data_IF_556638919452
#
_entry.id   IF_556638919452
#
_cell.length_a   1.000
_cell.length_b   1.000
_cell.length_c   1.000
_cell.angle_alpha   90.00
_cell.angle_beta   90.00
_cell.angle_gamma   90.00
#
_symmetry.space_group_name_H-M   'P 1'
#
loop_
_entity.id
_entity.type
_entity.pdbx_description
1 polymer ?
#
# COMPACT_ATOMS: atom_id res chain seq x y z
N UNK A 1 13.83 -21.29 19.03
CA UNK A 1 12.88 -20.99 18.37
C UNK A 1 12.35 -19.42 17.91
N UNK A 2 11.45 -19.64 17.33
CA UNK A 2 10.74 -18.05 17.08
C UNK A 2 9.42 -18.31 16.85
N UNK A 3 8.63 -17.70 17.74
CA UNK A 3 7.06 -17.85 17.94
C UNK A 3 6.46 -16.54 17.46
N UNK A 4 5.76 -16.02 16.29
CA UNK A 4 5.11 -14.97 16.28
C UNK A 4 3.45 -14.99 16.27
N UNK A 5 3.38 -13.82 16.97
CA UNK A 5 1.92 -13.06 17.08
C UNK A 5 1.81 -12.33 16.42
N UNK A 6 0.55 -12.36 15.52
CA UNK A 6 0.13 -11.47 14.51
C UNK A 6 -1.20 -11.20 14.84
N UNK A 7 -1.86 -9.90 14.88
CA UNK A 7 -3.56 -9.67 14.90
C UNK A 7 -3.28 -9.00 13.19
N UNK A 8 -2.28 -8.57 12.72
CA UNK A 8 -2.49 -8.09 10.85
C UNK A 8 -2.98 -9.42 10.56
N UNK A 9 -3.82 -9.41 9.48
CA UNK A 9 -4.86 -10.35 8.80
C UNK A 9 -3.25 -11.10 7.63
N UNK A 10 -3.32 -12.51 7.57
CA UNK A 10 -2.76 -12.75 6.44
C UNK A 10 -2.97 -12.86 4.90
N UNK A 11 -2.12 -12.49 4.32
CA UNK A 11 -2.49 -12.02 2.71
C UNK A 11 -3.92 -11.03 2.45
N UNK A 12 -4.05 -10.27 3.13
CA UNK A 12 -5.11 -8.92 3.04
C UNK A 12 -4.37 -7.99 2.58
N UNK A 13 -3.11 -7.49 2.10
CA UNK A 13 -2.86 -7.04 1.56
C UNK A 13 -2.64 -5.65 2.23
N UNK A 14 -2.04 -5.91 3.56
CA UNK A 14 -1.79 -5.13 4.86
C UNK A 14 -0.25 -5.20 5.23
N UNK A 15 0.83 -5.70 4.44
CA UNK A 15 2.00 -5.53 4.74
C UNK A 15 2.50 -6.84 5.50
N UNK A 16 1.65 -7.77 6.23
CA UNK A 16 2.05 -8.38 6.99
C UNK A 16 3.27 -9.43 6.97
N UNK A 17 3.69 -9.66 5.54
CA UNK A 17 5.12 -10.19 5.31
C UNK A 17 6.31 -9.46 5.36
N UNK A 18 6.07 -8.24 5.67
CA UNK A 18 6.77 -6.98 5.58
C UNK A 18 7.45 -6.40 7.51
N UNK A 19 6.16 -7.02 8.18
CA UNK A 19 5.77 -6.40 9.50
C UNK A 19 6.90 -7.88 9.74
N UNK A 20 6.21 -9.19 9.37
CA UNK A 20 7.17 -10.38 10.32
C UNK A 20 8.84 -9.97 10.18
N UNK A 21 9.00 -9.49 9.27
CA UNK A 21 10.64 -9.75 8.93
C UNK A 21 11.29 -8.73 9.51
N UNK A 22 10.74 -7.42 9.87
CA UNK A 22 11.10 -6.25 10.59
C UNK A 22 11.24 -6.87 12.26
N UNK A 23 10.19 -7.82 12.64
CA UNK A 23 9.77 -7.78 13.71
C UNK A 23 10.96 -8.53 14.43
N UNK A 24 10.85 -9.87 13.34
CA UNK A 24 12.04 -10.77 13.49
C UNK A 24 13.68 -10.10 13.57
N UNK A 25 13.66 -9.67 12.54
CA UNK A 25 15.46 -8.45 12.32
C UNK A 25 15.23 -7.84 14.04
N UNK A 26 14.56 -7.25 14.19
CA UNK A 26 14.83 -6.89 15.41
C UNK A 26 14.86 -7.62 16.95
N UNK A 27 14.09 -7.98 17.31
CA UNK A 27 14.25 -9.19 17.62
C UNK A 27 15.67 -9.92 17.70
N UNK A 28 16.04 -10.38 16.67
CA UNK A 28 17.32 -11.02 17.14
C UNK A 28 18.53 -9.96 16.87
N UNK A 29 18.50 -9.07 16.60
CA UNK A 29 19.09 -7.99 16.35
C UNK A 29 19.81 -7.35 18.02
N UNK A 30 18.35 -7.71 19.45
CA UNK A 30 18.22 -7.35 20.68
C UNK A 30 18.80 -8.80 21.09
N UNK A 31 18.68 -10.11 20.49
CA UNK A 31 18.98 -11.31 21.15
C UNK A 31 20.70 -11.03 21.17
N UNK A 32 21.64 -10.34 20.19
CA UNK A 32 22.49 -10.62 19.69
C UNK A 32 23.27 -9.12 20.20
N UNK A 33 22.62 -8.39 21.02
CA UNK A 33 22.87 -6.78 21.39
C UNK A 33 23.41 -6.04 20.46
N UNK A 34 22.97 -6.30 18.92
CA UNK A 34 23.53 -5.27 18.01
C UNK A 34 22.48 -4.14 17.75
N UNK A 35 22.68 -3.13 17.50
CA UNK A 35 21.68 -2.15 17.05
C UNK A 35 21.83 -2.41 15.52
N UNK A 36 20.57 -2.47 15.22
CA UNK A 36 20.15 -2.06 13.85
C UNK A 36 19.64 -0.67 13.50
N UNK A 37 19.68 -0.20 12.44
CA UNK A 37 19.23 1.43 11.86
C UNK A 37 18.21 1.03 11.90
N UNK A 38 17.30 2.13 11.25
CA UNK A 38 15.85 1.99 10.45
C UNK A 38 16.65 1.41 9.14
N UNK A 39 17.57 1.82 8.45
CA UNK A 39 18.26 2.10 7.17
C UNK A 39 18.93 0.32 7.05
N UNK A 40 19.07 -0.48 8.24
CA UNK A 40 19.27 -1.93 8.42
C UNK A 40 17.97 -3.02 8.07
N UNK A 41 16.93 -2.15 8.82
CA UNK A 41 15.66 -2.67 8.71
C UNK A 41 15.14 -2.99 7.60
N UNK A 42 14.96 -1.52 6.69
CA UNK A 42 14.58 -1.74 5.72
C UNK A 42 15.07 -2.41 4.19
N UNK A 43 16.63 -2.38 4.75
CA UNK A 43 17.53 -3.30 3.50
C UNK A 43 17.07 -4.84 3.83
N UNK A 44 17.06 -5.23 5.39
CA UNK A 44 16.76 -6.69 5.46
C UNK A 44 15.36 -7.43 4.47
N UNK A 45 14.67 -5.90 5.29
CA UNK A 45 12.68 -6.19 4.69
C UNK A 45 12.68 -6.44 3.31
N UNK A 46 13.69 -5.60 2.51
CA UNK A 46 13.23 -5.55 0.99
C UNK A 46 13.85 -6.27 0.35
N UNK A 47 15.29 -6.83 0.97
CA UNK A 47 15.98 -8.28 0.67
C UNK A 47 15.09 -9.46 0.55
N UNK A 48 14.39 -9.73 1.82
CA UNK A 48 13.39 -10.78 2.23
C UNK A 48 12.16 -10.60 1.43
N UNK A 49 11.78 -9.32 0.52
CA UNK A 49 11.12 -9.61 -0.49
C UNK A 49 11.23 -9.93 -1.78
N UNK A 50 12.42 -9.41 -1.62
CA UNK A 50 12.84 -9.69 -3.38
C UNK A 50 12.99 -11.31 -3.36
N UNK A 51 13.71 -11.93 -2.42
CA UNK A 51 13.50 -13.37 -2.53
C UNK A 51 12.72 -14.32 -2.21
N UNK A 52 11.16 -13.45 -2.21
CA UNK A 52 10.00 -14.21 -2.00
C UNK A 52 9.10 -14.04 -3.76
N UNK A 53 9.31 -12.55 -3.59
CA UNK A 53 8.28 -11.57 -4.83
C UNK A 53 9.56 -11.09 -6.36
N UNK A 54 10.78 -11.77 -6.09
CA UNK A 54 11.34 -11.20 -7.24
C UNK A 54 11.74 -9.79 -7.38
N UNK A 55 10.76 -9.09 -7.64
CA UNK A 55 10.92 -7.36 -7.81
C UNK A 55 9.93 -6.86 -7.12
N UNK A 56 10.44 -6.37 -5.70
CA UNK A 56 9.26 -5.77 -4.90
C UNK A 56 8.76 -4.33 -4.97
N UNK A 57 8.17 -3.92 -4.74
CA UNK A 57 7.38 -2.74 -5.00
C UNK A 57 8.35 -1.87 -4.12
N UNK A 58 9.04 -1.86 -2.91
CA UNK A 58 9.11 -1.49 -1.83
C UNK A 58 8.26 -0.96 -0.75
N UNK A 59 7.31 -0.74 -1.19
CA UNK A 59 6.20 0.11 -0.36
C UNK A 59 5.57 -0.53 1.18
N UNK A 60 5.89 -1.45 1.00
CA UNK A 60 5.21 -2.53 2.41
C UNK A 60 6.87 -2.31 3.30
N UNK A 61 7.76 -2.84 2.70
CA UNK A 61 9.18 -2.70 4.03
C UNK A 61 9.63 -1.16 4.21
N UNK A 62 9.31 0.05 3.35
CA UNK A 62 9.63 1.15 3.72
C UNK A 62 8.09 1.63 4.87
N UNK A 63 6.54 1.29 4.10
CA UNK A 63 5.99 1.60 5.26
C UNK A 63 5.77 1.11 6.73
N UNK A 64 6.56 -0.34 6.73
CA UNK A 64 6.85 -0.82 8.23
C UNK A 64 7.90 -0.05 9.25
N UNK A 65 9.23 0.03 8.44
CA UNK A 65 10.20 0.31 8.49
C UNK A 65 9.96 1.88 9.48
N UNK A 66 9.31 3.17 8.81
CA UNK A 66 9.31 4.03 9.21
C UNK A 66 7.80 4.44 10.01
N UNK A 67 6.63 3.99 9.42
CA UNK A 67 5.43 4.06 9.63
C UNK A 67 5.13 5.87 9.54
N UNK A 68 3.64 5.60 10.07
CA UNK A 68 3.26 7.14 9.78
C UNK A 68 2.33 7.25 8.31
N UNK A 69 2.60 7.89 7.59
CA UNK A 69 1.82 8.37 6.69
C UNK A 69 3.01 9.03 5.25
N UNK A 70 3.15 8.00 4.73
CA UNK A 70 4.48 8.04 3.31
C UNK A 70 3.96 8.79 2.02
N UNK A 71 4.45 9.56 1.27
CA UNK A 71 4.46 9.45 0.21
C UNK A 71 5.73 8.64 -0.79
N UNK A 72 5.40 7.69 -1.53
CA UNK A 72 6.24 6.98 -1.54
C UNK A 72 6.09 6.74 -3.58
N UNK A 73 7.98 6.77 -3.87
CA UNK A 73 8.07 7.04 -5.17
C UNK A 73 9.11 5.91 -5.20
N UNK A 74 8.98 4.82 -6.38
CA UNK A 74 9.68 3.44 -7.04
C UNK A 74 10.91 4.78 -7.05
N UNK A 75 12.23 4.06 -6.78
CA UNK A 75 13.71 4.86 -7.41
C UNK A 75 13.70 6.29 -7.30
N UNK A 76 12.46 7.02 -6.06
CA UNK A 76 13.56 7.78 -5.05
C UNK A 76 12.78 8.24 -3.89
N UNK A 77 12.31 7.17 -3.44
CA UNK A 77 12.20 6.63 -1.84
C UNK A 77 10.91 7.24 -1.37
N UNK A 78 10.72 7.75 -0.40
CA UNK A 78 9.90 7.98 0.65
C UNK A 78 10.04 9.07 0.98
N UNK A 79 8.75 9.99 1.02
CA UNK A 79 8.95 11.73 2.06
C UNK A 79 7.77 11.67 2.83
N UNK A 80 7.71 11.76 4.07
CA UNK A 80 7.04 11.73 5.26
C UNK A 80 6.29 12.35 5.39
N UNK A 81 4.78 12.27 5.34
CA UNK A 81 3.56 13.58 5.01
C UNK A 81 3.36 14.02 6.66
N UNK A 82 3.34 14.84 7.30
CA UNK A 82 3.35 15.15 8.64
C UNK A 82 1.39 15.28 8.51
N UNK A 83 0.54 14.77 9.63
CA UNK A 83 -0.73 15.00 9.99
C UNK A 83 -0.65 15.37 10.92
N UNK A 84 -1.89 15.61 11.10
CA UNK A 84 -1.61 16.43 12.63
C UNK A 84 -3.04 15.83 13.47
N UNK A 85 -3.82 15.11 12.73
CA UNK A 85 -4.52 14.73 13.30
C UNK A 85 -4.85 13.09 12.93
N UNK A 86 -5.62 12.48 13.87
CA UNK A 86 -5.86 10.59 13.61
C UNK A 86 -7.18 11.18 12.07
N UNK A 87 -6.61 10.24 10.83
CA UNK A 87 -7.41 10.09 9.65
C UNK A 87 -8.12 8.94 10.24
N UNK A 88 -10.09 8.83 10.45
CA UNK A 88 -10.49 8.09 10.24
C UNK A 88 -10.31 7.18 9.22
N UNK A 89 -9.80 5.52 9.05
CA UNK A 89 -10.10 4.74 8.36
C UNK A 89 -11.11 3.37 8.68
N UNK A 90 -11.51 2.54 7.71
CA UNK A 90 -11.95 1.75 7.91
C UNK A 90 -11.77 0.38 7.02
N UNK A 91 -11.35 -0.67 7.47
CA UNK A 91 -10.72 -1.82 6.49
C UNK A 91 -11.73 -2.71 6.23
N UNK A 92 -12.02 -3.11 4.86
CA UNK A 92 -13.08 -4.00 4.46
C UNK A 92 -11.94 -4.89 3.94
N UNK A 93 -12.59 -5.95 4.01
CA UNK A 93 -11.64 -7.19 3.78
C UNK A 93 -12.38 -8.11 2.56
N UNK A 94 -12.24 -8.62 1.49
CA UNK A 94 -13.13 -9.50 0.53
C UNK A 94 -12.67 -10.73 1.11
N UNK A 95 -12.00 -11.33 2.32
CA UNK A 95 -11.62 -12.52 1.93
C UNK A 95 -11.16 -13.50 1.09
N UNK A 96 -10.62 -12.54 -0.50
CA UNK A 96 -10.54 -13.10 -1.72
C UNK A 96 -9.30 -12.64 -1.87
N UNK A 97 -7.97 -14.26 -1.55
CA UNK A 97 -6.66 -13.91 -2.02
C UNK A 97 -6.27 -13.86 -3.45
N UNK A 98 -5.19 -13.25 -3.57
CA UNK A 98 -4.91 -12.59 -5.05
C UNK A 98 -3.49 -12.82 -4.88
N UNK A 99 -2.60 -13.43 -5.96
CA UNK A 99 -1.31 -13.38 -6.08
C UNK A 99 -1.04 -11.63 -7.22
N UNK A 100 -0.22 -10.94 -6.30
CA UNK A 100 0.01 -9.51 -6.55
C UNK A 100 0.89 -9.81 -7.68
N UNK A 101 1.37 -10.55 -7.89
CA UNK A 101 2.79 -10.83 -9.40
C UNK A 101 1.49 -10.87 -10.77
N UNK A 102 1.22 -11.97 -10.46
CA UNK A 102 0.25 -12.21 -11.39
C UNK A 102 -1.02 -10.80 -11.56
N UNK A 103 -1.61 -9.89 -11.13
CA UNK A 103 -2.13 -8.62 -11.12
C UNK A 103 -0.89 -7.72 -12.25
N UNK A 104 0.40 -7.56 -11.40
CA UNK A 104 1.30 -6.76 -11.85
C UNK A 104 1.63 -7.06 -13.65
N UNK A 105 1.72 -8.47 -13.88
CA UNK A 105 1.99 -9.13 -14.95
C UNK A 105 0.86 -8.73 -16.03
N UNK A 106 -0.23 -8.78 -15.29
CA UNK A 106 -1.19 -8.63 -16.19
C UNK A 106 -1.89 -6.69 -16.47
N UNK A 107 -1.44 -5.77 -15.50
CA UNK A 107 -1.59 -4.30 -15.81
C UNK A 107 -0.31 -4.24 -17.00
N UNK A 108 1.02 -4.95 -16.63
CA UNK A 108 1.85 -4.74 -17.38
C UNK A 108 1.89 -4.93 -19.27
N UNK A 109 0.73 -6.19 -19.59
CA UNK A 109 0.42 -6.60 -20.45
C UNK A 109 -0.75 -5.61 -21.02
N UNK A 110 -1.39 -4.92 -21.09
CA UNK A 110 -2.18 -4.08 -20.76
C UNK A 110 -2.04 -2.79 -21.40
N UNK A 111 -0.55 -2.39 -20.87
CA UNK A 111 0.22 -1.38 -20.51
C UNK A 111 1.00 -1.52 -22.28
N UNK A 112 1.80 -2.26 -22.29
CA UNK A 112 2.49 -3.15 -23.63
C UNK A 112 1.02 -2.88 -25.37
N UNK A 113 -0.62 -3.60 -24.71
CA UNK A 113 -1.21 -3.46 -25.62
C UNK A 113 -1.89 -1.95 -26.18
N UNK A 114 -2.03 -1.50 -25.46
CA UNK A 114 -2.88 -0.06 -25.05
C UNK A 114 -2.16 0.90 -24.24
N UNK A 115 -1.30 1.44 -24.54
CA UNK A 115 0.01 2.11 -23.90
C UNK A 115 -0.83 4.09 -24.62
N UNK A 116 -1.26 4.31 -25.05
CA UNK A 116 -1.72 5.32 -25.39
C UNK A 116 -2.84 5.94 -24.32
N UNK A 117 -3.72 4.39 -23.58
CA UNK A 117 -4.80 4.58 -23.16
C UNK A 117 -4.56 4.64 -21.47
N UNK A 118 -3.45 3.35 -21.03
CA UNK A 118 -3.17 2.84 -19.70
C UNK A 118 -1.96 3.54 -19.20
N UNK A 119 -1.31 4.78 -20.26
CA UNK A 119 -0.44 5.55 -19.71
C UNK A 119 -0.72 6.67 -18.74
N UNK A 120 -1.70 7.12 -19.36
CA UNK A 120 -2.31 8.42 -18.68
C UNK A 120 -3.09 8.29 -17.80
N UNK A 121 -3.82 7.19 -17.46
CA UNK A 121 -4.83 6.51 -16.43
C UNK A 121 -3.86 6.10 -15.37
N UNK A 122 -2.36 5.56 -15.59
CA UNK A 122 -1.26 5.39 -14.63
C UNK A 122 -0.92 7.20 -13.80
N UNK A 123 -0.48 7.82 -14.75
CA UNK A 123 -0.41 9.34 -14.72
C UNK A 123 -1.17 10.21 -13.83
N UNK A 124 -2.43 9.88 -14.16
CA UNK A 124 -3.50 10.30 -13.32
C UNK A 124 -3.58 9.34 -12.02
N UNK A 125 -3.23 8.51 -11.75
CA UNK A 125 -3.02 7.77 -10.57
C UNK A 125 -2.19 8.49 -9.53
N UNK A 126 -0.87 8.91 -10.30
CA UNK A 126 0.01 9.29 -9.75
C UNK A 126 -0.16 11.19 -9.12
N UNK A 127 -0.96 11.14 -10.00
CA UNK A 127 -1.88 12.87 -9.33
C UNK A 127 -2.25 13.23 -8.21
N UNK A 128 -3.07 11.87 -8.45
CA UNK A 128 -4.47 12.10 -7.66
C UNK A 128 -3.74 11.46 -6.01
N UNK A 129 -2.89 10.68 -5.98
CA UNK A 129 -1.74 10.61 -4.71
C UNK A 129 -1.02 12.08 -4.47
N UNK A 130 -0.32 13.08 -5.36
CA UNK A 130 -0.15 14.19 -4.91
C UNK A 130 -1.41 14.82 -4.62
N UNK A 131 -2.66 14.79 -5.11
CA UNK A 131 -3.76 16.03 -4.44
C UNK A 131 -3.48 15.54 -2.81
N UNK A 132 -3.85 13.85 -2.66
CA UNK A 132 -4.15 13.37 -1.31
C UNK A 132 -3.23 13.78 -0.39
N UNK A 133 -2.05 14.20 -0.62
CA UNK A 133 -1.25 14.91 0.30
C UNK A 133 -1.62 16.19 0.67
N UNK A 134 -2.01 16.91 -0.41
CA UNK A 134 -2.54 18.15 0.14
C UNK A 134 -4.02 18.05 1.10
N UNK A 135 -4.76 17.07 0.35
CA UNK A 135 -6.21 17.10 1.60
C UNK A 135 -5.68 16.57 2.81
N UNK A 136 -4.62 15.33 3.18
CA UNK A 136 -4.41 15.22 4.61
C UNK A 136 -3.71 16.07 5.18
N UNK A 137 -2.90 17.00 4.49
CA UNK A 137 -2.29 18.04 5.36
C UNK A 137 -3.10 19.73 5.56
N UNK A 138 -4.29 19.70 4.80
CA UNK A 138 -5.08 20.41 5.33
C UNK A 138 -6.28 20.03 6.02
N UNK A 139 -6.34 18.54 6.18
CA UNK A 139 -7.63 17.60 7.44
C UNK A 139 -8.80 17.53 6.24
N UNK A 140 -8.74 17.37 5.37
CA UNK A 140 -9.75 17.76 4.40
C UNK A 140 -10.32 16.50 3.69
N UNK A 141 -10.70 15.86 4.21
CA UNK A 141 -11.51 14.49 4.39
C UNK A 141 -12.19 14.14 3.87
N UNK A 142 -13.44 15.39 2.77
CA UNK A 142 -14.02 15.13 2.26
C UNK A 142 -13.31 14.88 0.87
N UNK A 143 -12.04 15.80 0.47
CA UNK A 143 -11.39 15.98 -0.64
C UNK A 143 -10.61 14.63 -0.80
N UNK A 144 -9.75 14.19 0.35
CA UNK A 144 -9.79 13.02 0.48
C UNK A 144 -10.57 11.54 -0.13
N UNK A 145 -11.41 11.82 0.13
CA UNK A 145 -12.71 10.77 -0.02
C UNK A 145 -12.93 10.42 -1.40
N UNK A 146 -12.74 11.93 -2.10
CA UNK A 146 -13.58 12.33 -3.54
C UNK A 146 -12.23 11.65 -4.58
N UNK A 147 -10.64 12.26 -3.52
CA UNK A 147 -9.87 11.55 -4.62
C UNK A 147 -9.28 9.68 -4.47
N UNK A 148 -9.81 9.61 -3.20
CA UNK A 148 -9.90 7.88 -3.36
C UNK A 148 -11.18 6.75 -4.29
N UNK A 149 -12.52 7.75 -4.57
CA UNK A 149 -13.15 7.52 -5.23
C UNK A 149 -12.98 7.57 -7.21
N UNK A 150 -11.61 8.52 -6.84
CA UNK A 150 -11.11 8.69 -8.47
C UNK A 150 -10.43 7.76 -8.56
N UNK A 151 -9.53 7.56 -7.47
CA UNK A 151 -8.38 6.34 -7.73
C UNK A 151 -9.09 5.25 -7.76
N UNK A 152 -10.43 4.32 -7.42
CA UNK A 152 -11.08 3.68 -7.41
C UNK A 152 -11.10 3.48 -8.82
N UNK A 153 -11.80 4.16 -9.25
CA UNK A 153 -11.89 4.15 -10.77
C UNK A 153 -10.78 3.94 -11.83
N UNK A 154 -10.07 4.52 -11.42
CA UNK A 154 -8.56 4.34 -12.14
C UNK A 154 -7.83 3.01 -12.06
N UNK A 155 -7.97 2.44 -11.04
CA UNK A 155 -8.17 1.28 -10.65
C UNK A 155 -8.79 -0.02 -11.44
N UNK A 156 -10.43 0.33 -11.73
CA UNK A 156 -11.32 -0.64 -12.19
C UNK A 156 -10.85 -0.30 -13.81
N UNK A 157 -10.47 0.52 -14.17
CA UNK A 157 -10.43 0.83 -15.61
C UNK A 157 -8.65 0.34 -16.01
N UNK A 158 -7.51 0.12 -14.71
CA UNK A 158 -6.20 -1.23 -15.21
C UNK A 158 -6.54 -1.99 -15.51
N UNK A 159 -8.14 -2.40 -14.73
CA UNK A 159 -8.47 -4.56 -14.16
C UNK A 159 -7.97 -4.40 -12.78
N UNK A 160 -7.81 -3.85 -12.23
CA UNK A 160 -7.15 -4.53 -10.46
C UNK A 160 -8.12 -4.39 -9.91
N UNK A 161 -9.69 -4.20 -10.05
CA UNK A 161 -10.60 -4.22 -8.99
C UNK A 161 -11.18 -5.71 -9.32
N UNK A 162 -12.36 -6.12 -8.62
CA UNK A 162 -13.27 -7.47 -9.09
C UNK A 162 -14.28 -7.00 -8.23
N UNK A 163 -15.49 -7.83 -8.62
CA UNK A 163 -16.95 -7.56 -8.40
C UNK A 163 -17.02 -7.82 -6.65
N UNK A 164 -16.40 -8.75 -5.68
CA UNK A 164 -16.31 -8.32 -4.56
C UNK A 164 -15.95 -7.24 -3.39
N UNK A 165 -14.92 -6.79 -4.31
CA UNK A 165 -13.84 -5.48 -4.02
C UNK A 165 -15.34 -4.35 -4.23
N UNK A 166 -15.69 -4.53 -5.56
CA UNK A 166 -16.25 -3.36 -6.11
C UNK A 166 -17.73 -3.03 -4.95
N UNK A 167 -18.31 -4.03 -4.42
CA UNK A 167 -19.38 -4.29 -3.74
C UNK A 167 -19.47 -3.72 -1.89
N UNK A 168 -17.70 -4.46 -2.06
CA UNK A 168 -17.34 -3.46 -0.71
C UNK A 168 -17.36 -1.60 -0.81
N UNK A 169 -16.99 -1.45 -1.44
CA UNK A 169 -16.59 0.03 -1.89
C UNK A 169 -17.68 1.15 -2.07
N UNK A 170 -19.09 -0.06 -3.09
CA UNK A 170 -20.40 0.75 -3.21
C UNK A 170 -20.84 0.56 -1.79
N UNK A 171 -21.00 -0.36 -0.74
CA UNK A 171 -21.76 -0.21 0.26
C UNK A 171 -21.36 0.69 1.42
N UNK A 172 -19.27 0.76 1.21
CA UNK A 172 -18.75 1.99 2.02
C UNK A 172 -19.56 2.98 1.87
N UNK A 173 -19.89 3.38 0.56
CA UNK A 173 -20.17 4.32 -0.04
C UNK A 173 -21.41 5.20 0.39
N UNK A 174 -22.30 4.13 -0.13
CA UNK A 174 -23.48 3.94 0.60
C UNK A 174 -23.80 4.33 1.79
N UNK A 175 -23.53 3.65 3.01
CA UNK A 175 -23.50 3.68 4.33
C UNK A 175 -22.43 5.32 4.40
N UNK A 176 -22.41 5.99 3.57
CA UNK A 176 -22.47 7.42 3.80
C UNK A 176 -20.53 7.89 4.07
N UNK A 177 -19.70 6.78 3.98
CA UNK A 177 -17.88 7.38 3.66
C UNK A 177 -17.67 7.89 2.71
N UNK A 178 -16.94 8.91 3.08
CA UNK A 178 -16.59 10.20 2.20
C UNK A 178 -15.90 10.01 0.67
N UNK A 179 -15.27 8.54 0.98
CA UNK A 179 -14.58 8.01 -0.04
C UNK A 179 -14.38 6.28 0.44
N UNK A 180 -14.11 5.47 -0.97
CA UNK A 180 -13.87 4.39 -0.62
C UNK A 180 -12.84 3.83 -1.68
N UNK A 181 -12.00 2.62 -1.94
CA UNK A 181 -11.11 2.44 -3.06
C UNK A 181 -10.85 0.65 -2.45
#
# INVERSE_FOLDING_TARGET
NVEIHSSIPVAAGLGSSAAVVAAVAKAVSHLLDVELSKEDILSITLESERLVHGTPSGIDPTITTYGGVLLFRKGRGSTRIDVKEDIPLIIGDTGIKHSTGELVSMVRQRRENYSSLINPIIKAGGKTALNAVNALKNHDFTVLGELMNINHALLCAIGVSNVPLDKLVNASRAAGAYGAK
#
